data_IF_513086665558
#
_entry.id   IF_513086665558
#
_cell.length_a   1.000
_cell.length_b   1.000
_cell.length_c   1.000
_cell.angle_alpha   90.00
_cell.angle_beta   90.00
_cell.angle_gamma   90.00
#
_symmetry.space_group_name_H-M   'P 1'
#
loop_
_entity.id
_entity.type
_entity.pdbx_description
1 polymer ?
#
# COMPACT_ATOMS: atom_id res chain seq x y z
N UNK A 1 -6.77 -11.13 -4.51
CA UNK A 1 -6.47 -11.69 -3.30
C UNK A 1 -5.17 -11.57 -2.77
N UNK A 2 -4.57 -11.45 -3.77
CA UNK A 2 -2.71 -10.86 -3.43
C UNK A 2 -3.19 -9.93 -2.95
N UNK A 3 -3.27 -8.62 -3.57
CA UNK A 3 -3.12 -7.28 -2.62
C UNK A 3 -3.81 -7.37 -0.78
N UNK A 4 -4.89 -7.95 -0.78
CA UNK A 4 -5.25 -8.45 0.62
C UNK A 4 -4.45 -9.17 1.33
N UNK A 5 -3.82 -10.04 1.49
CA UNK A 5 -2.66 -10.76 1.85
C UNK A 5 -1.55 -10.07 1.91
N UNK A 6 -1.54 -9.18 1.23
CA UNK A 6 0.26 -8.82 0.91
C UNK A 6 -0.19 -7.15 1.75
N UNK A 7 -1.36 -6.55 2.13
CA UNK A 7 -1.82 -5.35 2.97
C UNK A 7 -1.56 -5.94 4.48
N UNK A 8 -2.04 -7.30 4.92
CA UNK A 8 -1.86 -8.23 5.89
C UNK A 8 -1.04 -8.04 6.36
N UNK A 9 -0.09 -8.57 5.80
CA UNK A 9 1.52 -8.93 6.11
C UNK A 9 2.03 -7.84 6.60
N UNK A 10 1.73 -6.69 5.50
CA UNK A 10 2.60 -5.53 6.12
C UNK A 10 2.41 -5.14 7.32
N UNK A 11 0.66 -5.28 7.61
CA UNK A 11 0.61 -4.79 8.58
C UNK A 11 0.61 -5.55 9.91
N UNK A 12 0.93 -6.55 9.76
CA UNK A 12 1.37 -7.96 10.59
C UNK A 12 2.98 -7.05 11.30
N UNK A 13 3.91 -7.35 10.01
CA UNK A 13 4.99 -6.54 10.12
C UNK A 13 5.56 -5.59 10.61
N UNK A 14 4.72 -4.87 10.72
CA UNK A 14 5.07 -3.58 11.73
C UNK A 14 4.51 -3.45 12.27
N UNK A 15 3.55 -4.45 13.37
CA UNK A 15 3.16 -4.29 14.32
C UNK A 15 4.20 -4.84 15.09
N UNK A 16 4.28 -6.06 14.74
CA UNK A 16 5.49 -6.95 15.12
C UNK A 16 6.98 -6.19 15.47
N UNK A 17 7.03 -5.55 14.68
CA UNK A 17 8.10 -4.54 14.76
C UNK A 17 8.24 -3.69 15.96
N UNK A 18 7.08 -3.09 15.26
CA UNK A 18 6.81 -2.10 16.59
C UNK A 18 7.03 -2.28 17.80
N UNK A 19 6.01 -3.66 18.07
CA UNK A 19 6.49 -3.93 19.43
C UNK A 19 8.07 -4.96 19.68
N UNK A 20 8.91 -5.09 19.01
CA UNK A 20 10.19 -5.48 19.43
C UNK A 20 11.23 -4.36 19.41
N UNK A 21 10.76 -2.90 18.95
CA UNK A 21 11.41 -2.32 19.25
C UNK A 21 11.35 -1.51 19.97
N UNK A 22 10.38 -1.82 21.02
CA UNK A 22 10.06 -0.93 22.37
C UNK A 22 11.06 -1.89 23.61
N UNK A 23 11.56 -0.84 24.42
CA UNK A 23 12.43 -1.76 25.65
C UNK A 23 11.22 -2.58 26.25
N UNK A 24 11.54 -3.08 27.06
CA UNK A 24 10.57 -3.98 28.11
C UNK A 24 9.87 -3.32 29.18
N UNK A 25 10.41 -2.00 29.63
CA UNK A 25 9.45 -0.94 30.58
C UNK A 25 8.18 -0.72 29.62
N UNK A 26 8.35 -0.27 27.90
CA UNK A 26 7.81 0.10 27.49
C UNK A 26 6.58 -1.23 26.70
N UNK A 27 7.28 -2.36 26.64
CA UNK A 27 5.95 -2.99 26.21
C UNK A 27 4.74 -3.08 26.83
N UNK A 28 5.01 -3.33 28.10
CA UNK A 28 3.61 -3.14 29.24
C UNK A 28 3.10 -2.06 28.98
N UNK A 29 2.97 -0.67 28.02
CA UNK A 29 2.46 0.17 28.10
C UNK A 29 1.20 0.06 26.30
N UNK A 30 0.60 0.28 26.28
CA UNK A 30 -0.52 -0.20 25.10
C UNK A 30 -0.57 1.37 24.27
N UNK A 31 -0.44 2.46 25.05
CA UNK A 31 -0.30 3.81 24.21
C UNK A 31 0.81 3.71 23.27
N UNK A 32 2.43 3.70 24.10
CA UNK A 32 3.69 3.58 23.39
C UNK A 32 3.54 2.69 22.22
N UNK A 33 2.99 1.30 22.69
CA UNK A 33 2.99 0.63 21.55
C UNK A 33 2.23 1.23 20.71
N UNK A 34 0.71 1.24 20.53
CA UNK A 34 -0.08 2.38 19.60
C UNK A 34 0.54 3.35 18.87
N UNK A 35 1.00 4.36 19.69
CA UNK A 35 1.60 5.06 19.24
C UNK A 35 3.14 5.06 18.06
N UNK A 36 3.68 4.05 18.51
CA UNK A 36 5.11 3.71 17.74
C UNK A 36 4.68 2.86 16.11
N UNK A 37 3.58 1.92 16.50
CA UNK A 37 2.89 1.59 15.37
C UNK A 37 2.42 2.61 14.48
N UNK A 38 1.36 3.50 14.76
CA UNK A 38 0.61 4.22 13.94
C UNK A 38 1.93 4.99 13.18
N UNK A 39 3.41 5.23 13.59
CA UNK A 39 4.63 5.98 13.00
C UNK A 39 4.73 5.09 12.27
N UNK A 40 4.88 3.98 12.12
CA UNK A 40 6.06 2.98 11.98
C UNK A 40 4.72 2.47 10.89
N UNK A 41 3.54 2.94 11.15
CA UNK A 41 2.35 2.46 9.05
C UNK A 41 2.39 3.72 8.68
N UNK A 42 2.71 4.88 9.09
CA UNK A 42 2.83 5.75 8.11
C UNK A 42 4.35 5.85 7.38
N UNK A 43 5.18 5.58 7.61
CA UNK A 43 6.18 5.28 7.54
C UNK A 43 6.59 3.85 6.20
N UNK A 44 5.96 3.03 6.44
CA UNK A 44 5.68 2.07 5.61
C UNK A 44 4.68 2.09 4.13
N UNK A 45 3.48 3.19 4.54
CA UNK A 45 2.29 3.80 4.07
C UNK A 45 3.12 4.57 2.77
N UNK A 46 3.88 5.16 3.46
CA UNK A 46 4.99 6.43 2.57
C UNK A 46 5.68 5.50 1.49
N UNK A 47 6.57 4.91 1.91
CA UNK A 47 7.61 3.79 1.48
C UNK A 47 6.88 3.00 0.22
N UNK A 48 5.70 2.53 0.50
CA UNK A 48 4.66 1.63 -0.36
C UNK A 48 3.93 2.74 -1.54
N UNK A 49 4.17 3.72 -1.17
CA UNK A 49 3.66 4.86 -2.32
C UNK A 49 4.49 5.04 -3.55
N UNK A 50 5.87 5.22 -2.49
CA UNK A 50 6.87 6.02 -3.54
C UNK A 50 7.33 4.75 -4.22
N UNK A 51 7.10 3.30 -3.83
CA UNK A 51 7.67 1.95 -4.89
C UNK A 51 6.61 1.93 -6.04
N UNK A 52 5.44 2.19 -5.46
CA UNK A 52 4.05 2.22 -6.70
C UNK A 52 4.92 3.21 -8.01
N UNK A 53 5.11 4.72 -7.38
CA UNK A 53 5.47 5.61 -8.70
C UNK A 53 6.84 5.05 -9.40
N UNK A 54 7.63 4.68 -8.49
CA UNK A 54 8.83 4.52 -9.15
C UNK A 54 8.40 3.42 -10.52
N UNK A 55 7.30 2.55 -9.99
CA UNK A 55 7.07 1.45 -11.12
C UNK A 55 5.92 2.42 -12.38
N UNK A 56 5.36 2.92 -11.75
CA UNK A 56 4.63 3.76 -12.63
C UNK A 56 5.82 4.63 -14.15
N UNK A 57 6.40 5.34 -12.79
CA UNK A 57 7.49 5.96 -13.80
C UNK A 57 8.39 5.03 -14.68
N UNK A 58 8.81 3.91 -14.51
CA UNK A 58 9.45 3.14 -15.42
C UNK A 58 9.03 2.57 -16.40
N UNK A 59 7.78 2.76 -16.61
CA UNK A 59 6.50 2.41 -17.40
C UNK A 59 6.11 3.33 -18.46
N UNK A 60 7.09 4.39 -18.04
CA UNK A 60 6.18 5.81 -18.26
C UNK A 60 4.75 6.46 -18.22
N UNK A 61 4.39 5.61 -17.06
CA UNK A 61 3.35 6.53 -16.36
C UNK A 61 3.09 6.47 -15.48
N UNK A 62 1.86 7.51 -15.32
CA UNK A 62 1.92 8.58 -14.11
C UNK A 62 0.38 7.82 -12.96
N UNK A 63 -0.02 8.42 -12.20
CA UNK A 63 -0.98 7.94 -11.41
C UNK A 63 -2.44 8.07 -11.80
N UNK A 64 -2.41 9.82 -12.30
CA UNK A 64 -3.83 10.39 -12.74
C UNK A 64 -4.08 8.81 -14.07
N UNK A 65 -3.15 8.82 -14.95
CA UNK A 65 -3.37 7.12 -15.88
C UNK A 65 -4.45 6.32 -15.84
N UNK A 66 -3.77 5.90 -14.78
CA UNK A 66 -4.43 4.63 -14.04
C UNK A 66 -5.19 4.77 -13.43
N UNK A 67 -5.74 5.79 -13.07
CA UNK A 67 -6.59 6.03 -12.03
C UNK A 67 -8.11 6.54 -12.52
N UNK A 68 -8.11 7.60 -13.67
CA UNK A 68 -9.08 7.96 -14.20
C UNK A 68 -8.93 7.73 -15.14
N UNK A 69 -11.03 7.31 -15.65
CA UNK A 69 -11.26 6.36 -16.75
C UNK A 69 -11.53 7.18 -17.91
N UNK A 70 -10.46 7.57 -18.74
CA UNK A 70 -11.07 8.21 -20.18
C UNK A 70 -10.40 6.92 -20.96
N UNK A 71 -11.08 6.89 -22.88
CA UNK A 71 -10.66 6.34 -23.74
C UNK A 71 -9.20 6.09 -24.10
N UNK A 72 -8.58 7.68 -23.98
CA UNK A 72 -7.11 7.99 -23.92
C UNK A 72 -6.01 7.20 -22.76
N UNK A 73 -6.56 7.24 -21.46
CA UNK A 73 -5.78 6.36 -20.44
C UNK A 73 -6.31 5.34 -20.70
N UNK A 74 -6.82 4.65 -21.39
CA UNK A 74 -7.01 2.73 -21.27
C UNK A 74 -6.03 2.70 -22.12
N UNK A 75 -6.37 3.37 -23.39
CA UNK A 75 -5.08 3.31 -24.53
C UNK A 75 -3.63 3.34 -24.28
N UNK A 76 -3.46 4.07 -23.33
CA UNK A 76 -1.92 4.37 -22.52
C UNK A 76 -1.70 3.47 -21.95
N UNK A 77 -2.87 2.85 -21.34
CA UNK A 77 -2.25 1.60 -20.15
C UNK A 77 -2.19 0.38 -21.29
N UNK A 78 -2.98 0.40 -22.17
CA UNK A 78 -2.86 -0.82 -23.00
C UNK A 78 -1.23 -0.80 -23.75
N UNK A 79 -0.90 -0.07 -24.28
CA UNK A 79 0.37 0.18 -24.45
C UNK A 79 1.26 0.67 -23.88
N UNK A 80 1.41 0.76 -22.55
CA UNK A 80 2.78 0.84 -21.59
C UNK A 80 2.61 -0.07 -20.58
N UNK A 81 1.76 -0.23 -20.26
CA UNK A 81 1.38 -0.93 -18.86
C UNK A 81 1.89 -2.62 -19.60
N UNK A 82 2.82 -2.83 -18.82
CA UNK A 82 4.05 -4.38 -18.85
C UNK A 82 4.34 -5.11 -17.60
N UNK A 83 3.62 -6.18 -17.38
CA UNK A 83 3.92 -6.91 -16.34
C UNK A 83 3.70 -8.24 -16.62
N UNK A 84 4.99 -8.92 -15.70
CA UNK A 84 5.25 -10.46 -15.94
C UNK A 84 4.68 -10.87 -14.50
N UNK A 85 4.47 -10.30 -13.52
CA UNK A 85 4.17 -11.21 -12.29
C UNK A 85 3.11 -9.96 -11.67
N UNK A 86 2.38 -10.11 -10.64
CA UNK A 86 1.29 -9.46 -10.34
C UNK A 86 1.76 -7.87 -9.59
N UNK A 87 2.15 -7.34 -10.66
CA UNK A 87 2.97 -6.11 -9.47
C UNK A 87 1.98 -5.04 -9.61
N UNK A 88 0.69 -5.27 -10.24
CA UNK A 88 -0.27 -4.09 -10.16
C UNK A 88 -1.12 -4.20 -8.52
N UNK A 89 -1.26 -5.60 -8.75
CA UNK A 89 -1.63 -6.21 -7.14
C UNK A 89 -0.56 -5.74 -6.20
N UNK A 90 0.49 -6.21 -5.77
CA UNK A 90 1.34 -5.78 -5.12
C UNK A 90 2.04 -4.54 -4.43
N UNK A 91 2.14 -4.05 -5.76
CA UNK A 91 2.65 -2.26 -5.90
C UNK A 91 1.45 -1.56 -5.40
N UNK A 92 0.80 -1.48 -6.64
CA UNK A 92 -0.36 -0.72 -6.70
C UNK A 92 -1.51 -0.35 -6.41
N UNK A 93 -2.37 -1.38 -5.90
CA UNK A 93 -3.01 -1.56 -5.36
C UNK A 93 -2.91 -1.62 -3.53
N UNK A 94 -1.77 -2.50 -3.29
CA UNK A 94 -1.36 -2.60 -2.14
C UNK A 94 -0.86 -0.66 -1.42
N UNK A 95 -0.08 -0.17 -1.95
CA UNK A 95 0.02 1.02 -1.60
C UNK A 95 -1.32 2.05 -1.76
N UNK A 96 -2.09 2.03 -2.27
CA UNK A 96 -3.71 2.49 -1.84
C UNK A 96 -4.21 1.87 -0.86
N UNK A 97 -3.96 0.47 -0.75
CA UNK A 97 -4.32 0.00 1.00
C UNK A 97 -3.91 0.25 1.71
N UNK A 98 -2.52 0.43 1.97
CA UNK A 98 -1.64 1.03 2.91
C UNK A 98 -1.99 2.42 3.18
N UNK A 99 -2.04 3.12 2.32
CA UNK A 99 -2.26 4.61 2.82
C UNK A 99 -3.71 5.19 3.21
N UNK A 100 -4.91 3.65 3.06
CA UNK A 100 -5.99 3.47 3.82
C UNK A 100 -6.05 2.29 4.87
N UNK A 101 -5.07 2.06 5.52
CA UNK A 101 -5.04 1.07 6.47
C UNK A 101 -6.39 1.34 7.41
N UNK A 102 -6.84 1.98 7.21
CA UNK A 102 -7.37 2.18 9.28
C UNK A 102 -9.28 1.95 8.52
N UNK A 103 -9.13 2.47 7.34
CA UNK A 103 -10.25 2.43 6.35
C UNK A 103 -10.37 0.75 5.79
N UNK A 104 -9.45 -0.17 5.92
CA UNK A 104 -8.97 -1.10 4.92
C UNK A 104 -9.60 -2.06 6.12
N UNK A 105 -8.97 -2.06 7.41
CA UNK A 105 -9.20 -2.90 8.65
C UNK A 105 -10.66 -2.64 9.06
N UNK A 106 -11.55 -1.41 9.07
CA UNK A 106 -13.05 -1.31 8.79
C UNK A 106 -13.76 -2.17 8.00
N UNK A 107 -12.74 -1.95 6.70
CA UNK A 107 -14.08 -2.78 5.63
C UNK A 107 -13.54 -4.47 6.15
N UNK A 108 -12.42 -5.06 6.21
CA UNK A 108 -12.68 -6.21 7.20
C UNK A 108 -13.55 -6.27 8.12
N UNK A 109 -13.70 -5.42 9.09
CA UNK A 109 -14.13 -6.51 9.92
C UNK A 109 -16.08 -6.59 9.91
N UNK A 110 -16.06 -5.58 8.58
CA UNK A 110 -17.39 -5.07 8.05
C UNK A 110 -18.13 -6.43 6.91
N UNK A 111 -17.12 -6.98 6.25
CA UNK A 111 -16.90 -7.77 4.88
C UNK A 111 -16.79 -9.02 4.96
N UNK A 112 -15.92 -9.35 6.15
CA UNK A 112 -15.76 -10.53 6.12
C UNK A 112 -16.13 -11.04 7.64
N UNK A 113 -16.25 -12.78 7.38
CA UNK A 113 -16.76 -13.32 9.02
C UNK A 113 -15.72 -13.74 9.99
N UNK A 114 -14.05 -13.47 9.65
CA UNK A 114 -13.23 -13.44 10.48
C UNK A 114 -12.29 -12.29 9.74
N UNK A 115 -12.00 -11.95 10.62
CA UNK A 115 -10.70 -10.10 10.36
C UNK A 115 -9.46 -10.76 9.08
N UNK A 116 -9.44 -11.52 9.42
CA UNK A 116 -7.83 -11.99 8.07
C UNK A 116 -8.06 -12.88 7.21
N UNK A 117 -9.52 -13.32 7.38
CA UNK A 117 -9.95 -14.21 6.14
C UNK A 117 -10.99 -13.45 5.04
N UNK A 118 -10.31 -13.37 3.71
CA UNK A 118 -11.09 -12.67 2.57
C UNK A 118 -12.27 -13.89 2.67
N UNK A 119 -13.59 -13.37 2.77
CA UNK A 119 -14.94 -14.02 2.54
C UNK A 119 -15.01 -14.04 0.53
N UNK A 120 -14.47 -15.48 0.38
CA UNK A 120 -14.66 -15.39 -0.83
C UNK A 120 -15.77 -15.76 -1.97
N UNK A 121 -16.67 -14.55 -2.10
CA UNK A 121 -18.15 -14.43 -2.47
C UNK A 121 -17.96 -13.31 -3.93
N UNK A 122 -18.63 -13.66 -5.04
CA UNK A 122 -18.86 -12.36 -6.10
C UNK A 122 -19.34 -11.44 -5.52
N UNK A 123 -20.12 -11.11 -4.84
CA UNK A 123 -20.26 -9.93 -4.20
C UNK A 123 -19.69 -9.48 -3.09
N UNK A 124 -19.17 -10.03 -2.27
CA UNK A 124 -17.63 -9.33 -1.40
C UNK A 124 -16.66 -9.34 -2.27
N UNK A 125 -16.14 -9.66 -3.46
CA UNK A 125 -14.96 -9.16 -4.42
C UNK A 125 -15.44 -7.70 -4.83
N UNK A 126 -17.04 -7.97 -5.72
CA UNK A 126 -17.29 -6.57 -6.15
C UNK A 126 -17.45 -5.18 -4.78
N UNK A 127 -17.61 -5.18 -3.56
CA UNK A 127 -17.54 -4.40 -2.80
C UNK A 127 -16.06 -4.34 -2.15
N UNK A 128 -15.02 -5.36 -2.54
CA UNK A 128 -13.20 -4.87 -2.37
C UNK A 128 -13.37 -3.88 -3.47
N UNK A 129 -13.40 -4.11 -4.58
CA UNK A 129 -13.27 -3.63 -5.78
C UNK A 129 -13.60 -1.73 -5.78
N UNK A 130 -14.73 -2.15 -5.19
CA UNK A 130 -15.44 -0.35 -5.04
C UNK A 130 -14.85 -0.17 -4.02
N UNK A 131 -13.96 -0.76 -2.98
CA UNK A 131 -13.11 0.28 -1.71
C UNK A 131 -12.07 0.51 -2.14
N UNK A 132 -11.35 -0.61 -3.21
CA UNK A 132 -10.32 0.11 -3.53
C UNK A 132 -10.08 1.39 -4.72
N UNK A 133 -11.37 1.11 -5.50
CA UNK A 133 -11.79 2.59 -6.00
C UNK A 133 -12.04 3.66 -5.56
N UNK A 134 -12.58 3.79 -4.43
CA UNK A 134 -12.74 4.57 -3.21
C UNK A 134 -11.39 5.56 -2.77
N UNK A 135 -10.42 4.06 -2.64
CA UNK A 135 -9.40 4.59 -1.75
C UNK A 135 -8.66 5.73 -3.23
N UNK A 136 -9.08 5.64 -4.13
CA UNK A 136 -7.93 6.30 -5.23
C UNK A 136 -8.33 7.44 -5.69
N UNK A 137 -9.88 7.80 -4.53
CA UNK A 137 -10.29 9.50 -4.23
C UNK A 137 -9.82 10.33 -3.45
N UNK A 138 -9.06 9.20 -2.72
CA UNK A 138 -8.43 9.59 -0.81
C UNK A 138 -7.67 11.08 -1.18
N UNK A 139 -7.69 12.81 -0.66
CA UNK A 139 -7.36 13.49 -0.88
C UNK A 139 -5.69 13.17 -0.41
N UNK A 140 -5.51 12.70 0.34
CA UNK A 140 -4.42 12.70 1.33
C UNK A 140 -3.86 11.96 0.27
N UNK A 141 -3.82 10.96 -0.26
CA UNK A 141 -3.08 9.99 -0.95
C UNK A 141 -3.01 10.66 -2.81
N UNK A 142 -3.63 11.44 -3.17
CA UNK A 142 -3.42 12.37 -4.40
C UNK A 142 -2.52 13.56 -4.01
N UNK A 143 -2.37 13.91 -2.89
CA UNK A 143 -1.22 15.28 -1.97
C UNK A 143 -0.29 14.36 -2.47
N UNK A 144 -0.08 13.08 -1.91
CA UNK A 144 1.46 12.40 -1.40
C UNK A 144 2.09 11.92 -2.50
N UNK A 145 1.04 11.70 -3.56
CA UNK A 145 1.58 11.27 -4.68
C UNK A 145 2.33 12.41 -5.46
N UNK A 146 1.31 13.59 -5.54
CA UNK A 146 1.94 14.83 -6.14
C UNK A 146 3.37 15.30 -5.84
N UNK A 147 3.53 15.27 -4.68
CA UNK A 147 4.53 15.30 -3.86
C UNK A 147 6.08 14.56 -4.67
N UNK A 148 5.46 13.11 -4.28
CA UNK A 148 6.28 12.19 -4.75
C UNK A 148 7.01 12.06 -6.11
N UNK A 149 6.38 12.42 -6.97
CA UNK A 149 6.07 12.14 -8.54
C UNK A 149 7.05 13.60 -8.88
N UNK A 150 7.26 14.81 -8.24
CA UNK A 150 7.94 15.86 -8.05
C UNK A 150 9.50 15.29 -7.52
N UNK A 151 9.68 14.36 -6.78
CA UNK A 151 10.85 14.35 -6.32
C UNK A 151 11.08 13.09 -7.47
N UNK A 152 10.99 12.32 -7.52
CA UNK A 152 11.55 10.92 -8.41
C UNK A 152 12.00 11.96 -9.80
N UNK A 153 10.36 12.51 -10.17
CA UNK A 153 10.93 13.47 -11.73
C UNK A 153 12.37 14.00 -11.36
N UNK A 154 12.56 14.65 -10.32
CA UNK A 154 14.23 15.07 -10.14
C UNK A 154 15.43 14.46 -10.24
N UNK A 155 15.10 13.27 -9.78
CA UNK A 155 16.05 12.04 -9.62
C UNK A 155 16.33 11.87 -11.20
N UNK A 156 17.80 11.56 -11.20
CA UNK A 156 18.49 11.57 -12.31
C UNK A 156 18.58 9.70 -12.24
N UNK A 157 19.08 9.10 -10.86
CA UNK A 157 19.66 7.83 -10.86
C UNK A 157 17.98 7.33 -10.06
N UNK A 158 17.18 6.90 -10.43
CA UNK A 158 15.87 5.98 -9.70
C UNK A 158 16.73 4.75 -9.30
N UNK A 159 16.76 4.40 -8.36
CA UNK A 159 17.20 3.37 -7.72
C UNK A 159 16.34 2.02 -8.46
N UNK A 160 16.55 1.46 -9.35
CA UNK A 160 16.07 0.16 -10.03
C UNK A 160 15.45 -0.97 -8.85
N UNK A 161 15.60 -0.75 -8.05
CA UNK A 161 15.46 -2.11 -6.74
C UNK A 161 13.93 -1.87 -6.15
N UNK A 162 12.89 -2.79 -6.11
CA UNK A 162 12.39 -2.64 -6.07
C UNK A 162 12.08 -3.36 -4.46
N UNK A 163 11.19 -2.93 -3.88
CA UNK A 163 11.30 -3.16 -1.74
C UNK A 163 9.76 -3.28 -1.70
N UNK A 164 9.21 -4.54 -1.08
CA UNK A 164 7.61 -4.64 -1.09
C UNK A 164 8.07 -3.81 0.71
N UNK A 165 8.88 -4.01 1.65
CA UNK A 165 8.89 -3.32 2.76
C UNK A 165 10.24 -2.36 3.76
N UNK A 166 9.80 -1.70 3.83
CA UNK A 166 11.26 -0.99 4.14
C UNK A 166 11.18 -1.28 5.48
N UNK A 167 10.41 -1.80 6.37
CA UNK A 167 10.45 -2.15 7.88
C UNK A 167 11.20 -3.72 7.77
N UNK A 168 12.16 -4.17 8.14
CA UNK A 168 12.81 -4.89 8.20
C UNK A 168 13.04 -5.63 9.61
N UNK A 169 12.26 -7.10 9.86
CA UNK A 169 12.55 -6.90 11.99
C UNK A 169 14.08 -7.38 11.98
N UNK A 170 14.67 -7.04 12.53
CA UNK A 170 16.03 -7.38 13.03
C UNK A 170 16.22 -9.10 13.29
N UNK A 171 16.80 -9.30 12.85
CA UNK A 171 17.26 -10.96 13.35
C UNK A 171 17.49 -10.89 14.94
N UNK A 172 16.26 -11.54 15.24
CA UNK A 172 16.74 -11.72 16.67
C UNK A 172 17.11 -13.39 17.22
N UNK A 173 18.69 -13.22 16.82
CA UNK A 173 19.21 -14.70 17.45
C UNK A 173 19.59 -14.50 19.10
#
# INVERSE_FOLDING_TARGET
YESYCEVWARIMNTMIYSYLSLSNKHRSHPETFRNTFKENMKIEAYHSLYQSLKILTFMDLNFKVITEKSKDNIEICNHLYREKTSVFSYYIITSLLMNNYINFLGWCSKNNNVLLQFKKTPGNLDKYIEFIKDCCKNPHIKKNINKLEKIIGKTDNISKNLKMTIIEIPNII
#
